data_IF_789797189430
#
_entry.id   IF_789797189430
#
_cell.length_a   1.000
_cell.length_b   1.000
_cell.length_c   1.000
_cell.angle_alpha   90.00
_cell.angle_beta   90.00
_cell.angle_gamma   90.00
#
_symmetry.space_group_name_H-M   'P 1'
#
loop_
_entity.id
_entity.type
_entity.pdbx_description
1 polymer ?
#
# COMPACT_ATOMS: atom_id res chain seq x y z
N UNK A 1 -2.03 18.28 2.94
CA UNK A 1 -1.30 17.12 2.93
C UNK A 1 -1.16 16.27 1.21
N UNK A 2 0.23 16.16 1.03
CA UNK A 2 0.62 15.81 -0.16
C UNK A 2 0.13 14.54 -0.36
N UNK A 3 0.56 13.89 -1.70
CA UNK A 3 -0.06 12.20 -1.70
C UNK A 3 0.53 11.25 -0.98
N UNK A 4 2.31 11.56 -1.23
CA UNK A 4 3.02 10.87 -0.31
C UNK A 4 2.90 10.71 1.59
N UNK A 5 2.40 12.03 2.01
CA UNK A 5 1.59 12.10 3.13
C UNK A 5 0.51 10.96 3.45
N UNK A 6 -0.42 11.10 2.45
CA UNK A 6 -1.33 10.06 2.64
C UNK A 6 -1.14 8.35 2.46
N UNK A 7 -0.77 8.13 1.84
CA UNK A 7 0.15 6.91 1.71
C UNK A 7 0.59 6.74 3.45
N UNK A 8 1.83 7.74 3.95
CA UNK A 8 2.42 6.91 5.26
C UNK A 8 1.44 7.55 6.17
N UNK A 9 0.07 7.84 5.96
CA UNK A 9 -0.82 8.08 7.48
C UNK A 9 -1.34 6.88 6.92
N UNK A 10 -2.24 6.39 5.86
CA UNK A 10 -2.79 5.03 5.93
C UNK A 10 -1.95 3.79 6.21
N UNK A 11 -0.42 3.38 6.12
CA UNK A 11 0.20 2.81 6.25
C UNK A 11 0.54 2.40 7.80
N UNK A 12 0.56 3.70 8.32
CA UNK A 12 0.84 3.82 10.19
C UNK A 12 -0.61 3.55 10.61
N UNK A 13 -2.21 4.02 10.23
CA UNK A 13 -3.31 4.06 10.50
C UNK A 13 -3.24 1.64 10.47
N UNK A 14 -2.85 1.46 9.52
CA UNK A 14 -2.97 -0.05 9.12
C UNK A 14 -2.67 -1.14 10.14
N UNK A 15 -1.10 -0.36 10.46
CA UNK A 15 -0.24 -1.37 11.20
C UNK A 15 -0.58 -1.42 12.54
N UNK A 16 -1.16 -0.51 13.20
CA UNK A 16 -2.21 -0.51 14.20
C UNK A 16 -3.07 -1.31 14.72
N UNK A 17 -3.66 -1.92 13.46
CA UNK A 17 -4.71 -2.57 13.46
C UNK A 17 -4.19 -4.04 13.27
N UNK A 18 -3.05 -4.21 13.06
CA UNK A 18 -2.25 -5.91 12.38
C UNK A 18 -2.16 -6.08 11.46
N UNK A 19 -2.97 -5.17 10.21
CA UNK A 19 -2.56 -5.20 8.76
C UNK A 19 -0.93 -5.07 8.86
N UNK A 20 -0.43 -5.92 8.07
CA UNK A 20 0.60 -5.58 7.05
C UNK A 20 0.80 -5.31 5.19
N UNK A 21 1.56 -3.72 5.21
CA UNK A 21 1.49 -3.51 4.39
C UNK A 21 2.78 -4.39 3.08
N UNK A 22 1.67 -4.97 2.27
CA UNK A 22 2.13 -5.85 1.16
C UNK A 22 2.48 -5.76 0.20
N UNK A 23 2.22 -4.67 -0.71
CA UNK A 23 2.86 -3.53 -1.84
C UNK A 23 1.65 -2.72 -2.25
N UNK A 24 2.77 -1.67 -2.59
CA UNK A 24 2.03 0.39 -2.91
C UNK A 24 1.95 0.06 -4.00
N UNK A 25 0.81 0.58 -5.03
CA UNK A 25 0.52 0.79 -6.38
C UNK A 25 0.75 2.42 -6.33
N UNK A 26 2.14 3.14 -7.25
CA UNK A 26 1.62 4.31 -7.40
C UNK A 26 1.61 4.76 -8.55
N UNK A 27 0.85 5.80 -9.53
CA UNK A 27 1.38 6.63 -10.79
C UNK A 27 2.28 6.93 -10.69
N UNK A 28 2.58 7.29 -11.80
CA UNK A 28 4.16 7.62 -12.09
C UNK A 28 4.27 9.28 -11.66
N UNK A 29 3.18 9.97 -11.91
CA UNK A 29 3.73 11.69 -10.73
C UNK A 29 3.74 11.06 -9.29
N UNK A 30 3.28 10.24 -8.74
CA UNK A 30 3.20 9.91 -7.45
C UNK A 30 4.80 9.13 -7.59
N UNK A 31 5.11 8.61 -8.10
CA UNK A 31 6.40 8.06 -7.63
C UNK A 31 7.79 8.93 -8.16
N UNK A 32 7.96 9.52 -9.03
CA UNK A 32 8.09 11.13 -9.20
C UNK A 32 8.28 11.73 -7.66
N UNK A 33 7.38 12.35 -6.89
CA UNK A 33 7.23 13.19 -5.97
C UNK A 33 7.91 12.14 -5.01
N UNK A 34 7.50 10.45 -4.71
CA UNK A 34 8.48 9.51 -3.96
C UNK A 34 9.67 9.69 -3.97
N UNK A 35 10.50 9.54 -4.96
CA UNK A 35 12.22 10.06 -5.59
C UNK A 35 12.69 10.90 -5.41
N UNK A 36 12.28 12.61 -5.25
CA UNK A 36 12.52 13.51 -4.78
C UNK A 36 12.36 14.03 -3.49
N UNK A 37 11.19 13.20 -3.12
CA UNK A 37 11.27 13.12 -1.49
C UNK A 37 12.46 12.35 -1.16
N UNK A 38 12.96 11.16 -1.82
CA UNK A 38 14.23 10.80 -1.12
C UNK A 38 15.32 11.03 -1.45
N UNK A 39 15.51 11.94 -2.73
CA UNK A 39 16.52 12.14 -3.29
C UNK A 39 16.92 13.57 -2.34
N UNK A 40 15.96 14.72 -1.63
CA UNK A 40 16.44 15.54 -0.91
C UNK A 40 16.72 14.71 0.78
N UNK A 41 16.16 14.01 0.73
CA UNK A 41 16.53 13.14 2.17
C UNK A 41 17.79 12.55 2.39
N UNK A 42 18.46 12.10 0.91
CA UNK A 42 19.76 11.42 1.23
C UNK A 42 20.75 12.19 1.81
N UNK A 43 20.86 13.36 1.73
CA UNK A 43 21.85 14.52 1.99
C UNK A 43 22.05 14.84 3.45
N UNK A 44 20.78 14.23 4.14
CA UNK A 44 20.42 14.07 5.66
C UNK A 44 20.98 12.69 6.78
N UNK A 45 20.67 11.69 5.80
CA UNK A 45 20.72 10.77 6.48
C UNK A 45 21.76 10.16 7.36
N UNK A 46 23.19 10.88 7.20
CA UNK A 46 24.35 10.04 7.98
C UNK A 46 24.75 10.88 9.36
N UNK A 47 23.62 11.87 9.95
CA UNK A 47 23.80 12.37 11.28
C UNK A 47 21.96 12.03 11.54
N UNK A 48 21.40 11.32 12.35
CA UNK A 48 20.16 10.85 12.66
C UNK A 48 20.04 9.22 13.18
N UNK A 49 20.54 8.59 13.28
CA UNK A 49 20.02 7.49 14.13
C UNK A 49 19.05 7.95 15.78
N UNK A 50 18.48 7.13 16.13
CA UNK A 50 17.52 6.78 17.59
C UNK A 50 16.58 7.90 17.35
N UNK A 51 15.35 7.77 16.59
CA UNK A 51 14.28 7.73 17.27
C UNK A 51 13.17 7.07 16.50
N UNK A 52 13.16 5.27 16.60
CA UNK A 52 12.65 4.22 16.13
C UNK A 52 10.78 4.11 15.90
N UNK A 53 10.45 4.69 15.06
CA UNK A 53 9.30 5.21 14.27
C UNK A 53 9.04 5.58 13.17
N UNK A 54 9.50 6.44 12.42
CA UNK A 54 9.67 6.34 11.24
C UNK A 54 10.07 5.53 9.99
N UNK A 55 9.10 4.30 10.40
CA UNK A 55 9.52 3.11 9.43
C UNK A 55 8.51 3.27 8.37
N UNK A 56 8.50 4.59 7.93
CA UNK A 56 7.16 4.81 6.36
C UNK A 56 8.13 4.56 5.24
N UNK A 57 9.43 4.35 5.15
CA UNK A 57 10.47 4.02 4.17
C UNK A 57 9.37 2.76 3.66
N UNK A 58 9.15 3.22 2.20
CA UNK A 58 8.48 1.95 1.17
C UNK A 58 9.95 1.16 0.93
N UNK A 59 11.09 1.28 1.44
CA UNK A 59 12.15 0.62 1.06
C UNK A 59 11.71 -0.98 1.14
N UNK A 60 10.89 -1.28 1.95
CA UNK A 60 10.63 -2.88 2.75
C UNK A 60 9.70 -3.93 1.72
N UNK A 61 8.78 -2.84 0.99
CA UNK A 61 7.71 -3.34 0.50
C UNK A 61 8.09 -3.41 -0.98
N UNK A 62 7.03 -4.22 -2.44
CA UNK A 62 7.19 -3.54 -3.33
C UNK A 62 6.49 -2.42 -3.87
N UNK A 63 6.99 -1.46 -4.21
CA UNK A 63 6.47 -0.31 -5.09
C UNK A 63 6.01 -0.67 -6.27
N UNK A 64 4.96 -0.95 -7.22
CA UNK A 64 5.03 -1.03 -8.61
C UNK A 64 4.10 0.31 -9.03
N UNK A 65 4.42 0.68 -10.18
CA UNK A 65 4.32 1.75 -10.89
C UNK A 65 2.78 1.07 -11.24
N UNK A 66 1.53 1.66 -11.03
CA UNK A 66 -0.02 1.17 -11.17
C UNK A 66 -0.91 2.88 -12.07
N UNK A 67 -1.72 2.34 -12.73
CA UNK A 67 -2.34 3.45 -13.00
C UNK A 67 -3.45 4.55 -11.41
N UNK A 68 -3.42 4.13 -10.88
CA UNK A 68 -3.86 4.11 -9.55
C UNK A 68 -3.08 4.34 -8.44
N UNK A 69 -3.17 5.44 -7.28
CA UNK A 69 -2.58 5.21 -6.08
C UNK A 69 -2.98 4.61 -4.90
N UNK A 70 -2.51 3.39 -4.87
CA UNK A 70 -3.16 2.42 -3.71
C UNK A 70 -2.16 1.39 -2.95
N UNK A 71 -3.12 1.07 -1.63
CA UNK A 71 -1.88 0.41 -0.89
C UNK A 71 -2.72 -0.73 -0.68
N UNK A 72 -1.77 -2.07 -0.57
CA UNK A 72 -2.19 -3.70 -0.33
C UNK A 72 -1.31 -3.94 1.04
N UNK A 73 -2.83 -4.12 1.62
CA UNK A 73 -2.43 -4.80 3.14
C UNK A 73 -3.32 -5.83 3.36
N UNK A 74 -2.66 -6.75 4.28
CA UNK A 74 -2.67 -8.36 4.33
C UNK A 74 -2.65 -8.51 5.96
N UNK A 75 -3.65 -9.42 6.55
CA UNK A 75 -3.50 -9.48 7.67
C UNK A 75 -4.30 -10.77 8.11
N UNK A 76 -3.47 -12.01 9.18
CA UNK A 76 -3.94 -13.35 9.68
C UNK A 76 -4.93 -12.90 10.08
N UNK A 77 -5.94 -13.90 9.32
CA UNK A 77 -7.56 -13.72 10.05
C UNK A 77 -7.84 -15.46 10.82
N UNK A 78 -8.90 -15.48 11.11
CA UNK A 78 -9.41 -16.62 12.33
C UNK A 78 -9.45 -17.99 11.60
N UNK A 79 -8.61 -18.96 12.32
CA UNK A 79 -8.63 -20.27 11.64
C UNK A 79 -7.49 -20.18 10.41
N UNK A 80 -6.84 -19.83 10.35
CA UNK A 80 -5.39 -19.99 9.25
C UNK A 80 -6.03 -19.19 7.95
N UNK A 81 -6.87 -18.42 7.91
CA UNK A 81 -7.26 -17.24 6.83
C UNK A 81 -6.97 -16.68 6.64
N UNK A 82 -6.56 -15.76 5.63
CA UNK A 82 -6.14 -14.60 5.26
C UNK A 82 -6.69 -13.41 4.52
N UNK A 83 -7.13 -12.05 4.75
CA UNK A 83 -7.74 -10.93 4.58
C UNK A 83 -7.19 -10.19 3.88
N UNK A 84 -7.09 -10.08 2.71
CA UNK A 84 -6.28 -8.43 1.67
C UNK A 84 -7.50 -7.68 1.91
N UNK A 85 -6.29 -6.27 2.13
CA UNK A 85 -7.95 -5.42 1.37
C UNK A 85 -6.57 -4.35 0.34
N UNK A 86 -7.04 -3.78 -0.19
CA UNK A 86 -6.82 -2.93 -1.71
C UNK A 86 -7.22 -1.51 -1.43
N UNK A 87 -7.03 -0.71 -0.91
CA UNK A 87 -7.32 0.71 -0.28
C UNK A 87 -6.80 1.97 -1.20
N UNK A 88 -7.67 2.28 -1.48
CA UNK A 88 -7.43 3.75 -2.22
C UNK A 88 -6.92 4.81 -1.68
N UNK A 89 -6.12 5.55 -1.92
CA UNK A 89 -5.35 6.40 -1.65
C UNK A 89 -5.37 8.06 -2.10
N UNK A 90 -6.97 8.02 -1.83
CA UNK A 90 -7.47 9.67 -2.28
C UNK A 90 -8.09 10.36 -1.18
N UNK A 91 -8.83 11.78 -1.58
CA UNK A 91 -9.51 12.24 -0.12
C UNK A 91 -10.79 11.65 0.05
N UNK A 92 -11.59 10.88 -1.41
CA UNK A 92 -12.97 10.04 -0.74
C UNK A 92 -12.46 8.42 -0.33
N UNK A 93 -12.09 7.84 0.69
CA UNK A 93 -11.88 7.01 1.31
C UNK A 93 -12.76 5.73 0.60
N UNK A 94 -11.83 4.80 0.09
CA UNK A 94 -12.70 3.44 -1.09
C UNK A 94 -11.39 2.24 -0.79
N UNK A 95 -12.09 1.35 -0.56
CA UNK A 95 -11.38 0.00 -0.22
C UNK A 95 -12.27 -1.39 -0.78
N UNK A 96 -11.07 -2.02 -1.51
CA UNK A 96 -11.83 -3.41 -2.09
C UNK A 96 -11.37 -4.77 -0.74
N UNK A 97 -12.02 -5.59 -0.26
CA UNK A 97 -11.68 -6.42 0.49
C UNK A 97 -11.80 -7.72 0.26
N UNK A 98 -11.05 -8.60 0.49
CA UNK A 98 -11.41 -9.95 0.03
C UNK A 98 -10.69 -11.24 1.44
N UNK A 99 -11.37 -12.33 1.62
CA UNK A 99 -10.62 -12.92 2.64
C UNK A 99 -10.39 -14.46 1.51
N UNK A 100 -9.39 -15.20 2.37
CA UNK A 100 -9.02 -15.95 1.53
C UNK A 100 -9.08 -17.20 2.70
N UNK A 101 -9.00 -18.81 2.21
CA UNK A 101 -9.11 -19.85 2.97
C UNK A 101 -7.50 -20.65 3.00
N UNK A 102 -7.20 -20.95 4.04
CA UNK A 102 -5.82 -21.54 4.17
C UNK A 102 -5.36 -22.31 2.86
N UNK A 103 -6.49 -23.11 2.31
CA UNK A 103 -5.89 -24.27 0.90
C UNK A 103 -6.52 -23.70 -0.08
N UNK A 104 -6.72 -22.11 -0.47
CA UNK A 104 -7.03 -21.43 -1.59
C UNK A 104 -5.33 -21.59 -2.13
N UNK A 105 -5.02 -22.12 -3.27
CA UNK A 105 -3.86 -21.76 -4.01
C UNK A 105 -3.07 -20.10 -4.35
N UNK A 106 -1.70 -20.29 -4.11
CA UNK A 106 -1.65 -18.76 -4.33
C UNK A 106 -1.56 -18.38 -6.05
N UNK A 107 -1.65 -19.26 -6.84
CA UNK A 107 -2.11 -18.34 -8.12
C UNK A 107 -3.75 -17.81 -8.32
N UNK A 108 -4.70 -18.44 -7.32
CA UNK A 108 -6.11 -18.22 -7.11
C UNK A 108 -5.81 -17.25 -6.77
N UNK A 109 -5.32 -16.68 -5.60
CA UNK A 109 -5.27 -15.11 -5.01
C UNK A 109 -4.59 -14.41 -5.75
N UNK A 110 -3.85 -14.67 -6.43
CA UNK A 110 -3.33 -13.79 -7.28
C UNK A 110 -4.06 -13.36 -8.52
N UNK A 111 -5.09 -14.33 -8.96
CA UNK A 111 -6.16 -13.87 -10.04
C UNK A 111 -6.80 -13.15 -9.31
N UNK A 112 -7.58 -12.90 -8.12
CA UNK A 112 -8.41 -12.14 -7.17
C UNK A 112 -7.35 -10.98 -6.97
N UNK A 113 -5.93 -10.73 -6.80
CA UNK A 113 -5.37 -9.63 -6.74
C UNK A 113 -5.56 -8.76 -8.00
N UNK A 114 -5.09 -9.18 -9.09
CA UNK A 114 -5.82 -8.53 -10.36
C UNK A 114 -6.77 -8.22 -10.62
N UNK A 115 -7.81 -8.98 -10.13
CA UNK A 115 -8.92 -8.59 -10.96
C UNK A 115 -9.64 -7.24 -9.52
N UNK A 116 -9.24 -7.26 -8.37
CA UNK A 116 -9.26 -5.93 -7.17
C UNK A 116 -8.55 -4.92 -7.89
N UNK A 117 -7.68 -5.08 -8.19
CA UNK A 117 -6.31 -3.75 -8.94
C UNK A 117 -7.37 -3.06 -10.25
N UNK A 118 -7.82 -4.29 -11.04
CA UNK A 118 -8.71 -3.98 -12.16
C UNK A 118 -9.65 -2.98 -11.93
N UNK A 119 -10.93 -3.62 -10.98
CA UNK A 119 -11.91 -3.07 -10.52
C UNK A 119 -11.61 -2.04 -9.79
N UNK A 120 -10.68 -1.53 -9.28
CA UNK A 120 -10.11 -0.31 -8.38
C UNK A 120 -9.68 0.99 -9.46
N UNK A 121 -9.28 0.63 -10.63
CA UNK A 121 -8.95 1.33 -11.62
C UNK A 121 -10.10 1.62 -12.52
N UNK A 122 -10.80 0.71 -12.76
CA UNK A 122 -12.36 0.93 -13.21
C UNK A 122 -13.03 1.95 -12.48
N UNK A 123 -13.06 2.16 -11.05
CA UNK A 123 -13.90 3.21 -9.86
C UNK A 123 -13.29 4.61 -10.21
N UNK A 124 -11.93 4.26 -10.09
CA UNK A 124 -11.23 5.79 -10.55
C UNK A 124 -11.72 6.38 -12.13
N UNK A 125 -11.51 5.16 -12.32
CA UNK A 125 -11.66 6.27 -14.10
C UNK A 125 -13.41 6.39 -14.22
N UNK A 126 -14.37 6.27 -13.54
CA UNK A 126 -15.39 6.34 -13.78
C UNK A 126 -15.58 8.48 -13.19
N UNK A 127 -14.58 8.32 -12.48
CA UNK A 127 -14.99 9.85 -11.74
C UNK A 127 -14.48 11.12 -12.25
#
# INVERSE_FOLDING_TARGET
>A
MNQIERFHEAAVIYRKHDWRLARVLMCPETLVQLHLAQAGGAERSAAQSSDASSDASFQEVEVREAAVDAMWFVRASHGGREAWELRLVAETPYALFEVFEPDEAEDDREDVRREMEARLRDYTGRE
#
